data_IF_444356411386
#
_entry.id   IF_444356411386
#
_cell.length_a   1.000
_cell.length_b   1.000
_cell.length_c   1.000
_cell.angle_alpha   90.00
_cell.angle_beta   90.00
_cell.angle_gamma   90.00
#
_symmetry.space_group_name_H-M   'P 1'
#
loop_
_entity.id
_entity.type
_entity.pdbx_description
1 polymer ?
#
# COMPACT_ATOMS: atom_id res chain seq x y z
N UNK A 1 23.51 -7.52 -5.76
CA UNK A 1 23.16 -6.28 -4.91
C UNK A 1 21.83 -7.20 -4.35
N UNK A 2 21.90 -6.71 -3.22
CA UNK A 2 20.99 -7.42 -2.25
C UNK A 2 19.85 -6.09 -2.97
N UNK A 3 18.55 -6.53 -2.93
CA UNK A 3 16.72 -6.25 -3.17
C UNK A 3 15.63 -6.82 -2.59
N UNK A 4 14.46 -6.54 -2.69
CA UNK A 4 13.38 -7.12 -2.08
C UNK A 4 12.78 -7.20 -3.58
N UNK A 5 11.90 -8.25 -3.42
CA UNK A 5 10.49 -8.90 -4.57
C UNK A 5 9.18 -8.94 -3.31
N UNK A 6 8.37 -8.69 -4.27
CA UNK A 6 6.60 -9.46 -3.69
C UNK A 6 6.44 -10.31 -4.92
N UNK A 7 5.83 -11.34 -4.41
CA UNK A 7 5.23 -12.25 -5.00
C UNK A 7 4.07 -12.44 -4.60
N UNK A 8 2.94 -13.00 -5.52
CA UNK A 8 1.40 -13.35 -4.98
C UNK A 8 1.78 -14.61 -4.14
N UNK A 9 0.85 -15.47 -3.32
CA UNK A 9 0.59 -16.84 -2.80
C UNK A 9 1.59 -17.69 -4.02
N UNK A 10 1.25 -17.75 -5.52
CA UNK A 10 1.44 -18.83 -6.37
C UNK A 10 3.17 -18.37 -6.45
N UNK A 11 3.65 -17.67 -5.79
CA UNK A 11 5.42 -17.10 -6.18
C UNK A 11 5.14 -17.05 -7.99
N UNK A 12 4.20 -16.09 -8.31
CA UNK A 12 4.32 -15.29 -9.26
C UNK A 12 4.45 -13.61 -9.48
N UNK A 13 5.05 -12.39 -10.21
CA UNK A 13 5.10 -11.72 -10.33
C UNK A 13 3.43 -10.58 -10.28
N UNK A 14 3.57 -9.82 -9.59
CA UNK A 14 2.34 -8.99 -9.65
C UNK A 14 1.84 -8.67 -10.82
N UNK A 15 2.83 -8.18 -11.78
CA UNK A 15 2.51 -7.71 -12.80
C UNK A 15 2.99 -8.73 -14.49
N UNK A 16 3.66 -10.14 -13.82
CA UNK A 16 4.12 -11.12 -14.82
C UNK A 16 3.51 -12.40 -14.08
N UNK A 17 2.79 -13.16 -15.58
CA UNK A 17 2.43 -15.00 -15.07
C UNK A 17 3.86 -15.48 -14.74
N UNK A 18 4.81 -14.80 -14.54
CA UNK A 18 5.84 -15.20 -14.61
C UNK A 18 6.28 -15.62 -12.96
N UNK A 19 6.45 -17.25 -13.04
CA UNK A 19 6.65 -18.03 -11.62
C UNK A 19 8.25 -17.64 -11.65
N UNK A 20 8.50 -17.88 -10.31
CA UNK A 20 9.54 -17.31 -9.86
C UNK A 20 10.48 -18.97 -9.51
N UNK A 21 11.71 -19.38 -9.35
CA UNK A 21 12.58 -20.17 -9.56
C UNK A 21 12.34 -20.03 -7.79
N UNK A 22 11.81 -20.74 -6.99
CA UNK A 22 11.97 -20.87 -5.25
C UNK A 22 13.60 -21.57 -4.48
N UNK A 23 13.95 -20.87 -3.61
CA UNK A 23 15.12 -21.59 -2.83
C UNK A 23 14.97 -23.15 -2.83
N UNK A 24 15.94 -23.97 -2.71
CA UNK A 24 15.46 -25.34 -2.44
C UNK A 24 16.64 -25.25 -0.69
N UNK A 25 16.10 -24.95 0.54
CA UNK A 25 16.39 -25.04 1.76
C UNK A 25 17.21 -24.17 1.56
N UNK A 26 18.74 -23.82 2.06
CA UNK A 26 19.79 -22.91 1.99
C UNK A 26 19.98 -22.84 0.67
N UNK A 27 19.76 -23.10 -0.41
CA UNK A 27 20.24 -22.64 -1.96
C UNK A 27 19.43 -22.24 -2.54
N UNK A 28 19.91 -20.54 -2.70
CA UNK A 28 19.44 -19.55 -3.75
C UNK A 28 18.23 -20.41 -4.84
N UNK A 29 17.33 -19.64 -5.13
CA UNK A 29 16.73 -20.20 -6.43
C UNK A 29 17.36 -19.99 -7.70
N UNK A 30 16.54 -20.64 -9.04
CA UNK A 30 17.92 -20.36 -10.01
C UNK A 30 17.71 -18.63 -10.60
N UNK A 31 18.79 -18.34 -11.03
CA UNK A 31 18.82 -17.12 -12.12
C UNK A 31 17.36 -16.91 -12.97
N UNK A 32 16.75 -15.95 -13.54
CA UNK A 32 16.09 -15.47 -13.88
C UNK A 32 16.50 -14.25 -14.79
N UNK A 33 17.21 -14.66 -16.42
CA UNK A 33 18.17 -13.60 -16.77
C UNK A 33 16.33 -13.24 -18.19
N UNK A 34 17.05 -11.59 -18.20
CA UNK A 34 16.50 -10.90 -18.93
C UNK A 34 17.30 -10.71 -20.37
N UNK A 35 17.43 -10.97 -21.51
CA UNK A 35 17.81 -10.55 -22.22
C UNK A 35 17.57 -9.75 -23.44
N UNK A 36 18.36 -8.37 -22.96
CA UNK A 36 18.08 -7.33 -24.12
C UNK A 36 18.96 -6.10 -23.69
N UNK A 37 18.28 -5.14 -24.40
CA UNK A 37 18.75 -3.66 -23.78
C UNK A 37 17.48 -3.62 -22.45
N UNK A 38 17.90 -3.20 -20.95
CA UNK A 38 17.13 -2.83 -20.11
C UNK A 38 16.08 -1.39 -20.32
N UNK A 39 14.63 -1.98 -20.24
CA UNK A 39 14.14 -0.58 -20.13
C UNK A 39 12.66 -0.31 -19.39
N UNK A 40 13.04 0.60 -18.18
CA UNK A 40 11.59 0.82 -17.60
C UNK A 40 10.42 0.22 -18.09
N UNK A 41 9.83 -0.49 -16.99
CA UNK A 41 8.39 -1.59 -17.47
C UNK A 41 8.08 -1.86 -18.63
N UNK A 42 9.41 -2.02 -19.48
CA UNK A 42 9.03 -2.65 -20.71
C UNK A 42 10.48 -4.04 -20.64
N UNK A 43 11.37 -4.00 -19.92
CA UNK A 43 12.27 -4.83 -20.46
C UNK A 43 13.31 -4.72 -19.31
N UNK A 44 13.36 -6.27 -18.26
CA UNK A 44 14.65 -6.69 -17.04
C UNK A 44 13.69 -6.61 -16.30
N UNK A 45 14.41 -7.60 -15.11
CA UNK A 45 14.04 -8.48 -13.72
C UNK A 45 13.76 -7.25 -12.93
N UNK A 46 12.40 -6.98 -12.32
CA UNK A 46 12.12 -5.94 -11.88
C UNK A 46 12.26 -6.20 -10.47
N UNK A 47 12.71 -5.13 -9.56
CA UNK A 47 12.82 -5.82 -7.53
C UNK A 47 12.81 -4.03 -7.62
N UNK A 48 12.71 -4.12 -5.76
CA UNK A 48 12.23 -2.94 -5.30
C UNK A 48 13.57 -2.65 -3.94
N UNK A 49 14.09 -1.96 -4.05
CA UNK A 49 14.56 -1.20 -2.47
C UNK A 49 13.60 -1.07 -1.23
N UNK A 50 13.87 -1.03 -0.25
CA UNK A 50 13.50 -0.40 0.92
C UNK A 50 12.67 0.34 0.70
N UNK A 51 12.81 1.49 0.38
CA UNK A 51 11.94 2.97 0.04
C UNK A 51 11.20 2.88 -1.01
N UNK A 52 11.52 1.15 -2.09
CA UNK A 52 10.40 1.40 -3.10
C UNK A 52 9.08 0.54 -2.75
N UNK A 53 9.24 -0.26 -1.44
CA UNK A 53 8.74 -1.62 -1.24
C UNK A 53 7.03 -1.75 -1.37
N UNK A 54 6.58 -0.23 -0.87
CA UNK A 54 5.25 0.58 -0.92
C UNK A 54 4.54 0.02 -1.97
N UNK A 55 4.79 0.74 -3.57
CA UNK A 55 4.42 0.13 -4.45
C UNK A 55 4.31 -1.03 -5.05
N UNK A 56 4.71 -2.11 -4.63
CA UNK A 56 5.21 -3.62 -4.60
C UNK A 56 4.53 -4.09 -4.04
N UNK A 57 3.71 -3.95 -2.71
CA UNK A 57 3.38 -5.01 -1.91
C UNK A 57 2.32 -6.13 -2.08
N UNK A 58 2.42 -7.27 -1.74
CA UNK A 58 1.76 -8.40 -1.90
C UNK A 58 1.65 -9.76 -1.02
N UNK A 59 1.35 -10.85 -1.55
CA UNK A 59 1.36 -11.92 -0.35
C UNK A 59 2.71 -12.32 0.03
N UNK A 60 4.25 -12.60 -0.51
CA UNK A 60 4.80 -12.81 0.06
C UNK A 60 6.12 -12.13 -0.25
N UNK A 61 6.86 -11.13 0.32
CA UNK A 61 8.16 -10.70 0.65
C UNK A 61 9.68 -11.64 0.34
N UNK A 62 10.27 -11.59 -0.62
CA UNK A 62 11.55 -12.07 -0.70
C UNK A 62 12.62 -11.18 -1.10
N UNK A 63 13.74 -11.46 -0.19
CA UNK A 63 14.97 -11.12 -0.47
C UNK A 63 15.38 -11.88 -1.65
N UNK A 64 15.90 -10.88 -2.64
CA UNK A 64 16.65 -11.28 -3.77
C UNK A 64 17.66 -10.77 -4.14
N UNK A 65 18.69 -11.23 -5.07
CA UNK A 65 19.98 -11.10 -5.42
C UNK A 65 19.60 -10.54 -7.31
N UNK A 66 20.13 -9.41 -7.18
CA UNK A 66 20.51 -9.07 -8.74
C UNK A 66 21.85 -8.95 -9.03
N UNK A 67 22.00 -9.36 -10.18
CA UNK A 67 23.10 -9.36 -10.87
C UNK A 67 23.75 -8.68 -12.45
N UNK A 68 24.33 -8.80 -12.88
CA UNK A 68 24.76 -7.73 -14.33
C UNK A 68 24.17 -6.35 -13.97
N UNK A 69 23.74 -5.50 -15.08
CA UNK A 69 23.86 -3.96 -15.16
C UNK A 69 22.55 -4.03 -14.09
N UNK A 70 22.35 -2.59 -13.63
CA UNK A 70 21.31 -2.56 -12.62
C UNK A 70 20.89 -0.57 -13.07
N UNK A 71 19.70 -0.86 -13.09
CA UNK A 71 19.25 0.55 -13.68
C UNK A 71 18.19 0.90 -12.23
N UNK A 72 18.39 2.10 -11.65
CA UNK A 72 18.59 2.51 -10.46
C UNK A 72 16.59 3.75 -10.77
N UNK A 73 15.37 3.54 -10.94
CA UNK A 73 14.65 4.18 -10.79
C UNK A 73 13.94 4.78 -9.73
N UNK A 74 12.92 5.78 -10.00
CA UNK A 74 12.65 6.07 -9.00
C UNK A 74 11.71 5.35 -8.36
N UNK A 75 10.36 4.41 -8.89
CA UNK A 75 10.11 3.41 -8.18
C UNK A 75 10.44 2.08 -8.18
N UNK A 76 10.89 1.48 -8.70
CA UNK A 76 12.00 0.20 -8.78
C UNK A 76 13.61 0.35 -9.80
N UNK A 77 13.58 -0.63 -8.91
CA UNK A 77 15.45 -1.30 -9.49
C UNK A 77 14.91 -2.55 -11.12
N UNK A 78 15.30 -1.93 -11.53
CA UNK A 78 15.46 -2.99 -13.16
C UNK A 78 16.82 -3.17 -13.49
N UNK A 79 17.10 -5.19 -13.22
CA UNK A 79 18.54 -5.48 -13.65
C UNK A 79 18.74 -6.57 -14.66
N UNK A 80 19.22 -6.86 -15.09
CA UNK A 80 19.56 -8.11 -16.31
C UNK A 80 19.02 -9.64 -15.61
N UNK A 81 19.58 -9.76 -14.73
CA UNK A 81 19.23 -10.87 -13.80
C UNK A 81 19.25 -10.86 -12.36
N UNK A 82 17.88 -11.50 -12.08
CA UNK A 82 17.54 -12.03 -10.48
C UNK A 82 17.51 -13.00 -9.85
N UNK A 83 17.77 -13.34 -8.97
CA UNK A 83 17.30 -14.57 -8.30
C UNK A 83 17.13 -14.59 -6.64
N UNK A 84 15.51 -15.16 -6.39
CA UNK A 84 15.10 -15.09 -4.66
C UNK A 84 16.18 -16.01 -4.01
N UNK A 85 16.26 -15.41 -2.90
CA UNK A 85 17.60 -15.97 -2.29
C UNK A 85 16.83 -16.35 -0.76
N UNK A 86 15.77 -15.91 0.00
CA UNK A 86 15.67 -16.38 0.93
C UNK A 86 14.19 -15.51 1.10
N UNK A 87 13.14 -15.83 2.58
CA UNK A 87 11.59 -15.72 2.26
C UNK A 87 11.99 -14.37 3.52
N UNK A 88 11.53 -13.26 3.54
CA UNK A 88 11.19 -12.69 4.41
C UNK A 88 10.01 -12.74 5.51
N UNK A 89 10.35 -14.32 6.20
CA UNK A 89 9.24 -14.12 7.31
C UNK A 89 8.48 -13.46 8.03
N UNK A 90 9.17 -12.48 8.32
CA UNK A 90 8.32 -11.30 8.80
C UNK A 90 6.96 -10.86 8.06
N UNK A 91 6.62 -10.92 6.93
CA UNK A 91 5.99 -10.63 5.96
C UNK A 91 5.14 -12.02 5.77
N UNK A 92 3.95 -11.86 6.54
CA UNK A 92 2.97 -13.07 6.41
C UNK A 92 1.30 -12.76 6.39
N UNK A 93 0.52 -13.54 6.21
CA UNK A 93 -0.69 -13.40 6.57
C UNK A 93 -1.51 -12.00 7.16
N UNK A 94 -0.62 -12.56 8.59
CA UNK A 94 -1.01 -11.58 10.08
C UNK A 94 -0.24 -10.40 9.75
N UNK A 95 1.20 -10.20 9.66
CA UNK A 95 0.88 -8.60 9.64
C UNK A 95 0.88 -7.93 8.31
N UNK A 96 0.27 -8.80 7.44
CA UNK A 96 -0.04 -7.42 6.11
C UNK A 96 -1.65 -7.26 6.75
N UNK A 97 -2.44 -8.20 7.45
CA UNK A 97 -3.42 -7.81 7.87
C UNK A 97 -3.59 -6.42 8.84
N UNK A 98 -2.33 -6.67 9.94
CA UNK A 98 -2.34 -5.62 10.68
C UNK A 98 -1.74 -4.57 10.30
N UNK A 99 -0.86 -4.57 8.87
CA UNK A 99 -0.64 -3.57 8.39
C UNK A 99 -1.84 -2.75 7.42
N UNK A 100 -2.92 -3.82 7.26
CA UNK A 100 -3.93 -2.89 6.41
C UNK A 100 -4.77 -2.14 7.44
N UNK A 101 -4.73 -2.86 9.08
CA UNK A 101 -5.79 -2.37 9.58
C UNK A 101 -5.01 -1.20 10.81
N UNK A 102 -3.86 -0.83 10.55
CA UNK A 102 -3.06 0.52 10.76
C UNK A 102 -3.29 1.18 9.94
N UNK A 103 -3.57 1.37 8.56
CA UNK A 103 -3.53 2.50 7.50
C UNK A 103 -5.07 2.52 7.42
N UNK A 104 -6.05 1.43 7.73
CA UNK A 104 -7.53 1.85 7.92
C UNK A 104 -7.45 3.42 8.97
N UNK A 105 -6.49 2.95 10.31
CA UNK A 105 -6.71 4.01 11.66
C UNK A 105 -6.15 5.14 11.33
N UNK A 106 -5.13 4.90 9.91
CA UNK A 106 -4.77 6.38 9.39
C UNK A 106 -5.20 7.21 9.03
N UNK A 107 -6.65 6.36 7.60
CA UNK A 107 -7.18 7.01 6.92
C UNK A 107 -8.17 7.75 7.96
N UNK A 108 -8.54 7.02 8.70
CA UNK A 108 -9.38 8.35 9.92
C UNK A 108 -8.77 9.12 10.43
N UNK A 109 -7.32 9.51 10.39
CA UNK A 109 -6.98 10.24 11.68
C UNK A 109 -6.90 11.76 10.48
N UNK A 110 -6.82 11.60 9.24
CA UNK A 110 -7.33 12.26 8.04
C UNK A 110 -9.41 12.86 8.33
N UNK A 111 -9.43 12.12 7.81
CA UNK A 111 -11.09 12.18 7.81
C UNK A 111 -11.45 13.16 9.31
N UNK A 112 -11.01 12.52 10.25
CA UNK A 112 -11.15 13.37 11.78
C UNK A 112 -10.89 14.67 11.32
N UNK A 113 -9.25 15.03 10.92
CA UNK A 113 -8.90 16.47 10.80
C UNK A 113 -9.44 17.41 10.13
N UNK A 114 -10.34 16.49 9.02
CA UNK A 114 -11.23 17.55 8.01
C UNK A 114 -12.64 17.68 8.42
N UNK A 115 -13.35 16.68 9.52
CA UNK A 115 -14.65 17.10 9.54
C UNK A 115 -14.41 17.87 10.91
N UNK A 116 -13.11 18.38 12.15
CA UNK A 116 -12.80 19.24 12.84
C UNK A 116 -12.27 20.67 12.25
N UNK A 117 -11.49 20.73 10.87
CA UNK A 117 -11.71 22.10 10.12
C UNK A 117 -13.05 22.08 9.67
N UNK A 118 -13.81 21.76 9.31
CA UNK A 118 -15.58 22.02 8.71
C UNK A 118 -16.60 22.26 9.93
N UNK A 119 -15.99 22.14 11.25
CA UNK A 119 -16.59 22.54 12.42
C UNK A 119 -17.77 21.39 13.00
N UNK A 120 -17.73 20.38 12.22
CA UNK A 120 -18.37 19.01 12.62
C UNK A 120 -17.73 18.03 13.99
N UNK A 121 -17.28 18.65 14.61
CA UNK A 121 -16.99 18.09 16.29
C UNK A 121 -17.28 17.01 16.41
N UNK A 122 -18.73 16.78 16.60
CA UNK A 122 -19.15 16.04 17.00
C UNK A 122 -19.40 14.48 16.31
N UNK A 123 -18.87 14.79 14.87
CA UNK A 123 -18.98 13.24 13.90
C UNK A 123 -17.51 13.07 13.69
N UNK A 124 -16.27 13.90 14.05
CA UNK A 124 -15.20 14.13 13.97
C UNK A 124 -14.99 13.08 15.57
N UNK A 125 -15.72 13.22 16.64
CA UNK A 125 -15.15 12.71 18.07
C UNK A 125 -15.98 10.84 17.91
N UNK A 126 -16.93 10.96 17.06
CA UNK A 126 -17.34 9.45 16.81
C UNK A 126 -16.24 8.85 16.06
N UNK A 127 -15.99 9.56 14.97
CA UNK A 127 -14.88 8.79 14.43
C UNK A 127 -13.75 8.20 15.55
N UNK A 128 -13.73 8.56 16.29
CA UNK A 128 -12.13 8.99 17.30
C UNK A 128 -12.63 7.70 18.24
N UNK A 129 -14.33 7.53 18.67
CA UNK A 129 -14.24 6.49 19.71
C UNK A 129 -14.89 5.30 19.25
N UNK A 130 -14.58 5.09 17.87
CA UNK A 130 -14.99 3.77 16.96
C UNK A 130 -14.12 2.61 17.36
N UNK A 131 -13.97 1.66 18.05
CA UNK A 131 -13.03 1.06 19.19
C UNK A 131 -13.36 -0.25 18.28
N UNK A 132 -13.78 -0.29 16.93
CA UNK A 132 -12.94 -1.50 16.34
C UNK A 132 -13.24 -1.28 14.60
N UNK A 133 -12.37 -0.93 13.91
CA UNK A 133 -12.83 -0.79 12.05
C UNK A 133 -14.07 -1.44 11.59
N UNK A 134 -14.86 -2.37 12.26
CA UNK A 134 -16.70 -1.89 11.71
C UNK A 134 -17.21 -0.91 12.19
N UNK A 135 -17.06 -1.00 13.46
CA UNK A 135 -17.68 0.50 14.33
C UNK A 135 -17.16 1.68 13.54
N UNK A 136 -16.20 1.97 12.87
CA UNK A 136 -15.50 2.85 12.30
C UNK A 136 -16.34 2.86 11.06
N UNK A 137 -16.51 1.98 10.16
CA UNK A 137 -16.86 1.92 8.64
C UNK A 137 -18.41 2.76 8.73
N UNK A 138 -19.15 1.90 9.87
CA UNK A 138 -20.60 2.74 10.22
C UNK A 138 -21.00 4.34 10.42
N UNK A 139 -19.56 4.40 11.06
CA UNK A 139 -19.51 5.81 11.64
C UNK A 139 -19.66 6.71 10.40
N UNK A 140 -18.04 6.05 9.43
CA UNK A 140 -17.23 6.90 8.16
C UNK A 140 -18.35 7.44 7.52
N UNK A 141 -19.07 6.26 6.61
CA UNK A 141 -20.33 6.06 6.04
C UNK A 141 -21.80 7.18 6.46
N UNK A 142 -22.15 6.93 7.93
CA UNK A 142 -22.78 8.39 8.57
C UNK A 142 -22.01 9.81 8.56
N UNK A 143 -20.73 9.80 8.80
CA UNK A 143 -20.39 10.93 8.76
C UNK A 143 -19.91 12.02 7.15
N UNK A 144 -19.70 11.20 6.35
CA UNK A 144 -19.77 11.45 4.77
C UNK A 144 -21.37 11.73 4.12
N UNK A 145 -22.33 11.07 4.78
CA UNK A 145 -23.98 11.72 4.02
C UNK A 145 -23.91 13.18 5.10
N UNK A 146 -23.32 13.57 6.34
CA UNK A 146 -23.62 15.09 6.62
C UNK A 146 -22.49 15.95 6.48
N UNK A 147 -21.41 15.31 6.45
CA UNK A 147 -20.48 16.79 5.39
C UNK A 147 -20.39 17.07 4.31
N UNK A 148 -19.71 18.09 3.63
CA UNK A 148 -19.55 19.00 2.20
C UNK A 148 -18.13 18.28 2.02
N UNK A 149 -17.70 18.93 1.21
CA UNK A 149 -16.79 18.72 0.23
C UNK A 149 -15.91 17.64 1.26
N UNK A 150 -14.62 18.15 0.97
CA UNK A 150 -13.32 17.48 1.79
C UNK A 150 -13.43 16.47 2.75
N UNK A 151 -14.75 16.74 3.64
CA UNK A 151 -14.69 16.18 4.89
C UNK A 151 -15.75 15.03 4.46
N UNK A 152 -16.65 14.93 3.86
CA UNK A 152 -17.22 14.47 3.48
C UNK A 152 -15.94 13.04 2.29
N UNK A 153 -15.77 13.49 1.45
CA UNK A 153 -14.85 12.23 0.68
C UNK A 153 -13.98 12.03 1.66
N UNK A 154 -13.05 12.51 2.61
CA UNK A 154 -12.29 12.16 3.63
C UNK A 154 -12.99 10.94 4.40
N UNK A 155 -14.17 11.05 4.48
CA UNK A 155 -15.16 10.20 5.69
C UNK A 155 -15.57 8.87 5.04
N UNK A 156 -15.45 9.37 3.70
CA UNK A 156 -15.80 8.08 2.56
C UNK A 156 -14.43 6.84 2.47
N UNK A 157 -13.82 7.53 2.46
CA UNK A 157 -11.94 7.04 2.17
C UNK A 157 -11.96 6.29 3.46
N UNK A 158 -12.57 6.43 4.44
CA UNK A 158 -11.98 5.80 6.03
C UNK A 158 -12.70 4.96 5.89
N UNK A 159 -14.22 4.96 5.35
CA UNK A 159 -14.83 3.92 5.03
C UNK A 159 -14.84 2.71 3.80
N UNK A 160 -14.06 3.16 3.14
CA UNK A 160 -13.47 2.53 2.25
C UNK A 160 -12.43 1.59 2.49
N UNK A 161 -11.59 2.25 3.03
CA UNK A 161 -10.41 2.03 3.54
C UNK A 161 -10.55 0.20 4.64
N UNK A 162 -11.69 0.71 5.56
CA UNK A 162 -12.28 -0.76 6.22
C UNK A 162 -13.06 -2.12 5.30
N UNK A 163 -13.72 -1.59 4.40
CA UNK A 163 -14.04 -2.36 3.47
C UNK A 163 -13.27 -3.27 2.15
N UNK A 164 -12.26 -2.43 1.83
CA UNK A 164 -11.03 -2.98 1.26
C UNK A 164 -9.85 -3.95 1.94
N UNK A 165 -9.89 -3.38 2.87
CA UNK A 165 -8.74 -4.30 4.17
C UNK A 165 -9.37 -5.60 4.70
N UNK A 166 -11.16 -5.44 4.64
CA UNK A 166 -11.24 -7.03 4.43
C UNK A 166 -11.75 -7.81 3.17
N UNK A 167 -10.74 -7.12 1.99
CA UNK A 167 -11.56 -7.80 0.58
C UNK A 167 -12.63 -7.62 0.49
N UNK A 168 -13.67 -7.04 0.91
CA UNK A 168 -14.81 -6.10 0.19
C UNK A 168 -14.50 -5.24 -0.66
N UNK A 169 -14.97 -5.05 -1.89
CA UNK A 169 -14.51 -4.46 -3.05
C UNK A 169 -15.62 -3.77 -3.35
N UNK A 170 -15.62 -2.19 -3.96
CA UNK A 170 -16.84 -1.67 -4.80
C UNK A 170 -17.39 -2.67 -5.34
N UNK A 171 -16.64 -3.32 -6.51
CA UNK A 171 -16.69 -3.89 -7.80
C UNK A 171 -17.65 -5.15 -7.34
N UNK A 172 -17.80 -5.38 -5.87
CA UNK A 172 -18.64 -6.57 -5.63
C UNK A 172 -20.35 -6.00 -4.58
N UNK A 173 -20.16 -4.63 -4.74
CA UNK A 173 -21.47 -3.99 -3.99
C UNK A 173 -22.28 -4.09 -5.20
N UNK A 174 -22.25 -4.05 -6.07
CA UNK A 174 -23.30 -4.48 -7.41
C UNK A 174 -22.93 -5.70 -8.74
N UNK A 175 -23.49 -7.20 -7.80
CA UNK A 175 -23.21 -8.50 -7.90
C UNK A 175 -23.33 -8.67 -9.54
N UNK A 176 -24.41 -7.96 -10.11
CA UNK A 176 -25.16 -7.47 -11.53
C UNK A 176 -24.27 -7.23 -12.30
N UNK A 177 -23.28 -6.63 -11.90
CA UNK A 177 -22.33 -5.50 -12.92
C UNK A 177 -20.97 -5.61 -12.69
N UNK A 178 -20.26 -6.45 -11.76
CA UNK A 178 -19.02 -6.75 -11.80
C UNK A 178 -18.86 -7.61 -12.92
N UNK A 179 -18.05 -7.09 -13.80
CA UNK A 179 -17.10 -8.16 -14.74
C UNK A 179 -16.07 -9.14 -13.88
N UNK A 180 -16.14 -10.10 -14.18
CA UNK A 180 -14.70 -10.97 -14.24
C UNK A 180 -13.59 -10.11 -14.44
N UNK A 181 -13.12 -9.47 -13.41
CA UNK A 181 -11.70 -8.51 -14.42
C UNK A 181 -10.96 -9.91 -13.99
N UNK A 182 -10.58 -10.42 -14.89
CA UNK A 182 -9.10 -11.51 -14.80
C UNK A 182 -7.53 -10.56 -13.93
N UNK A 183 -7.62 -9.34 -14.12
CA UNK A 183 -6.55 -8.37 -13.63
C UNK A 183 -6.06 -8.58 -11.96
N UNK A 184 -4.61 -8.99 -11.74
CA UNK A 184 -4.59 -9.16 -10.64
C UNK A 184 -4.88 -8.35 -9.73
N UNK A 185 -5.28 -9.05 -8.65
CA UNK A 185 -6.18 -8.38 -7.21
C UNK A 185 -5.37 -7.49 -6.69
N UNK A 186 -5.05 -6.25 -6.33
CA UNK A 186 -3.96 -5.58 -5.27
C UNK A 186 -4.13 -6.48 -3.82
N UNK A 187 -3.71 -6.57 -3.04
CA UNK A 187 -3.97 -7.56 -1.65
C UNK A 187 -4.48 -6.00 -0.78
N UNK A 188 -5.51 -6.71 0.13
CA UNK A 188 -6.14 -5.81 0.99
C UNK A 188 -4.98 -4.76 1.38
N UNK A 189 -3.82 -5.15 1.93
CA UNK A 189 -2.55 -4.70 2.24
C UNK A 189 -1.95 -3.16 1.56
N UNK A 190 -1.72 -3.60 0.37
CA UNK A 190 -1.73 -2.45 -0.51
C UNK A 190 -2.95 -1.79 -1.21
N UNK A 191 -4.37 -2.24 -0.91
CA UNK A 191 -5.40 -1.17 -1.53
C UNK A 191 -5.44 -0.09 -0.04
N UNK A 192 -5.51 -0.68 0.92
CA UNK A 192 -5.55 0.49 2.35
C UNK A 192 -4.15 0.55 2.40
N UNK A 193 -2.90 0.72 1.85
CA UNK A 193 -1.59 1.60 2.36
C UNK A 193 -1.68 2.85 1.16
N UNK A 194 -2.74 2.63 -0.01
CA UNK A 194 -2.75 3.25 -1.42
C UNK A 194 -4.22 4.41 -0.65
N UNK A 195 -5.07 3.77 -0.20
CA UNK A 195 -6.43 4.14 0.44
C UNK A 195 -5.99 5.48 1.91
N UNK A 196 -4.90 5.18 2.03
CA UNK A 196 -4.29 6.07 3.76
C UNK A 196 -3.36 7.10 2.95
N UNK A 197 -2.96 6.38 1.85
CA UNK A 197 -1.98 7.48 0.64
C UNK A 197 -2.58 9.04 0.31
N UNK A 198 -4.10 8.28 -0.52
CA UNK A 198 -5.07 9.51 -0.62
C UNK A 198 -6.13 10.23 -0.13
N UNK A 199 -5.95 9.63 1.17
CA UNK A 199 -6.48 10.01 2.25
C UNK A 199 -5.62 11.02 2.98
N UNK A 200 -4.16 11.10 3.16
CA UNK A 200 -3.45 12.18 3.16
C UNK A 200 -3.07 13.10 2.18
N UNK A 201 -3.29 12.88 0.91
CA UNK A 201 -3.11 13.89 -0.21
C UNK A 201 -4.17 14.93 0.20
N UNK A 202 -5.56 14.14 0.39
CA UNK A 202 -6.79 15.20 -0.10
C UNK A 202 -6.94 15.55 1.33
N UNK A 203 -6.36 15.46 2.69
CA UNK A 203 -6.43 15.95 3.97
C UNK A 203 -4.50 16.90 3.92
N UNK A 204 -3.98 17.49 3.04
CA UNK A 204 -3.37 18.32 3.36
C UNK A 204 -3.82 18.98 2.27
N UNK A 205 -4.46 18.97 0.50
CA UNK A 205 -5.34 19.90 -0.14
C UNK A 205 -6.36 20.84 0.75
N UNK A 206 -7.18 20.01 1.86
CA UNK A 206 -8.43 20.74 2.28
C UNK A 206 -7.76 21.70 3.57
N UNK A 207 -6.42 21.33 3.67
CA UNK A 207 -5.59 22.27 5.13
C UNK A 207 -5.23 23.26 4.60
N UNK A 208 -4.24 23.35 3.01
CA UNK A 208 -4.34 24.33 1.88
C UNK A 208 -5.35 25.45 1.55
N UNK A 209 -6.63 24.52 1.25
CA UNK A 209 -8.02 25.26 1.30
C UNK A 209 -7.75 26.04 2.44
N UNK A 210 -8.09 25.90 3.53
CA UNK A 210 -8.01 26.17 4.87
C UNK A 210 -7.08 26.96 5.30
N UNK A 211 -6.50 27.75 4.52
CA UNK A 211 -4.81 28.23 5.07
C UNK A 211 -4.16 28.24 5.91
N UNK A 212 -4.12 26.99 5.30
CA UNK A 212 -2.27 26.38 5.77
C UNK A 212 -1.46 26.42 4.50
N UNK A 213 -0.13 26.53 5.16
CA UNK A 213 0.77 26.93 4.10
C UNK A 213 0.67 25.50 3.19
N UNK A 214 1.25 25.92 1.57
CA UNK A 214 1.23 25.34 0.54
C UNK A 214 2.16 24.07 0.44
N UNK A 215 2.67 24.39 1.68
CA UNK A 215 3.78 23.10 1.57
C UNK A 215 2.92 21.74 2.58
N UNK A 216 2.09 22.09 2.65
CA UNK A 216 1.20 21.49 4.01
C UNK A 216 0.47 20.06 2.55
N UNK A 217 0.62 20.19 1.66
CA UNK A 217 -0.43 19.23 0.49
C UNK A 217 1.33 18.33 0.16
N UNK A 218 2.53 18.57 0.03
CA UNK A 218 3.65 18.00 -0.37
C UNK A 218 3.86 17.08 1.19
N UNK A 219 3.92 18.14 2.61
CA UNK A 219 4.22 17.23 3.52
C UNK A 219 3.57 15.77 3.80
N UNK A 220 1.95 16.26 3.76
CA UNK A 220 0.73 14.99 4.08
C UNK A 220 1.26 13.84 3.90
N UNK A 221 1.28 13.43 2.55
CA UNK A 221 1.77 12.45 1.66
C UNK A 221 2.83 11.98 1.85
N UNK A 222 4.12 13.10 2.06
CA UNK A 222 5.96 11.89 2.25
C UNK A 222 5.60 11.65 3.47
N UNK A 223 4.58 12.41 4.67
CA UNK A 223 4.86 11.96 5.64
C UNK A 223 4.05 10.77 6.13
N UNK A 224 3.22 10.83 5.31
CA UNK A 224 1.91 9.18 5.12
C UNK A 224 3.44 7.74 4.87
N UNK A 225 3.75 8.09 3.51
CA UNK A 225 4.52 7.02 3.00
C UNK A 225 5.75 6.93 3.83
N UNK A 226 6.21 7.76 4.61
CA UNK A 226 7.45 8.06 5.57
C UNK A 226 7.00 7.19 6.66
N UNK A 227 6.14 6.87 6.93
CA UNK A 227 5.08 6.51 8.56
C UNK A 227 4.85 5.12 8.01
N UNK A 228 4.71 4.60 6.63
CA UNK A 228 4.18 3.47 6.24
C UNK A 228 5.75 2.56 6.50
N UNK A 229 6.55 3.19 5.63
CA UNK A 229 8.08 2.63 5.09
C UNK A 229 8.65 2.43 6.61
N UNK A 230 8.45 3.38 7.92
CA UNK A 230 8.86 2.97 9.24
C UNK A 230 8.49 1.74 10.10
N UNK A 231 6.88 1.44 9.83
CA UNK A 231 6.25 0.43 10.62
C UNK A 231 6.54 -0.39 10.00
N UNK A 232 6.71 -0.82 8.62
CA UNK A 232 7.29 -2.20 7.74
C UNK A 232 8.80 -2.51 8.58
N UNK A 233 9.68 -1.21 8.34
CA UNK A 233 11.04 -1.36 9.02
C UNK A 233 10.96 -1.95 9.98
N UNK A 234 10.39 -1.25 11.21
CA UNK A 234 10.54 -2.02 12.46
C UNK A 234 9.90 -3.06 12.30
N UNK A 235 9.53 -4.25 11.86
CA UNK A 235 8.80 -5.31 11.83
C UNK A 235 9.43 -6.17 10.72
N UNK A 236 10.18 -6.20 9.60
CA UNK A 236 10.98 -6.70 8.25
C UNK A 236 12.08 -6.45 8.83
N UNK A 237 12.76 -5.56 9.33
CA UNK A 237 14.11 -5.44 9.56
C UNK A 237 15.12 -5.62 8.23
N UNK A 238 14.23 -4.68 7.40
CA UNK A 238 14.96 -4.48 5.84
C UNK A 238 15.35 -3.48 5.59
N UNK A 239 15.87 -2.79 6.41
CA UNK A 239 16.68 -1.55 6.07
C UNK A 239 17.91 -1.90 6.72
N UNK A 240 19.57 -1.82 6.69
CA UNK A 240 20.48 -2.06 7.39
C UNK A 240 20.52 -1.11 8.80
N UNK A 241 21.22 -0.78 9.46
CA UNK A 241 21.41 0.24 10.38
C UNK A 241 22.06 1.61 10.24
#
# INVERSE_FOLDING_TARGET
MKAYKFLTEAGSGRFSDFRWPRPDGEEPGAWVDASGELEECRHGVHACTPEQMLDWLDDELWEVELGGKILHQEARLVSERARLVTRVHGWNARTAQEFAEVCVWRARTYAVASLRRSGLTGEAQRLVDAADPGELQTRAVAASERAEGPAAELSAFAADAVSLARGQRPETWDAETAPLLEEPVSTPAAIAANLAFVAAHMAGRDAVAAGGADTAYDAAFADERRWQLTWLDERLGVREP
#
